data_IF_770877744787
#
_entry.id   IF_770877744787
#
_cell.length_a   1.000
_cell.length_b   1.000
_cell.length_c   1.000
_cell.angle_alpha   90.00
_cell.angle_beta   90.00
_cell.angle_gamma   90.00
#
_symmetry.space_group_name_H-M   'P 1'
#
loop_
_entity.id
_entity.type
_entity.pdbx_description
1 polymer ?
#
# COMPACT_ATOMS: atom_id res chain seq x y z
N UNK A 1 -3.31 11.00 31.10
CA UNK A 1 -4.38 9.62 30.92
C UNK A 1 -4.09 9.75 29.39
N UNK A 2 -4.70 11.10 28.20
CA UNK A 2 -4.34 11.00 27.15
C UNK A 2 -3.07 10.57 26.30
N UNK A 3 -2.47 11.79 26.77
CA UNK A 3 -0.78 11.74 26.06
C UNK A 3 0.13 10.43 26.24
N UNK A 4 -0.49 9.82 27.25
CA UNK A 4 0.13 8.41 27.76
C UNK A 4 -0.04 7.51 26.42
N UNK A 5 -1.49 7.54 26.25
CA UNK A 5 -2.07 6.48 25.47
C UNK A 5 -1.34 6.70 23.71
N UNK A 6 -1.30 7.72 23.43
CA UNK A 6 -0.86 8.57 22.11
C UNK A 6 0.52 7.96 21.97
N UNK A 7 1.52 8.24 23.11
CA UNK A 7 3.02 7.75 23.06
C UNK A 7 3.27 6.51 22.96
N UNK A 8 2.34 5.66 23.26
CA UNK A 8 2.26 3.80 23.66
C UNK A 8 2.47 3.65 22.18
N UNK A 9 2.20 4.03 21.13
CA UNK A 9 2.21 3.24 19.70
C UNK A 9 3.37 3.46 19.24
N UNK A 10 4.11 2.44 19.68
CA UNK A 10 5.63 2.53 18.58
C UNK A 10 5.10 1.54 17.63
N UNK A 11 5.21 2.82 16.63
CA UNK A 11 5.26 2.66 15.12
C UNK A 11 6.11 1.99 14.29
N UNK A 12 6.79 0.80 14.18
CA UNK A 12 8.13 -0.33 13.79
C UNK A 12 7.74 0.59 11.90
N UNK A 13 8.66 2.24 11.80
CA UNK A 13 8.51 2.57 10.80
C UNK A 13 9.67 2.13 9.63
N UNK A 14 10.71 1.54 10.42
CA UNK A 14 11.78 0.81 9.56
C UNK A 14 11.04 -0.53 9.09
N UNK A 15 10.30 -1.35 9.40
CA UNK A 15 9.58 -2.75 8.91
C UNK A 15 8.64 -2.29 7.91
N UNK A 16 7.68 -0.79 8.00
CA UNK A 16 6.66 -0.59 7.15
C UNK A 16 7.57 0.04 5.82
N UNK A 17 8.66 0.74 6.05
CA UNK A 17 9.81 1.04 4.65
C UNK A 17 10.31 0.17 3.79
N UNK A 18 10.16 -0.72 4.46
CA UNK A 18 10.50 -2.51 3.44
C UNK A 18 9.81 -2.51 2.91
N UNK A 19 8.56 -2.89 3.10
CA UNK A 19 7.77 -3.32 2.71
C UNK A 19 7.14 -2.74 1.54
N UNK A 20 7.50 -1.28 1.48
CA UNK A 20 6.70 -0.58 0.76
C UNK A 20 7.10 -0.36 -0.88
N UNK A 21 6.27 -0.56 -1.86
CA UNK A 21 7.04 -0.32 -3.48
C UNK A 21 7.81 1.18 -3.66
N UNK A 22 8.62 1.08 -4.80
CA UNK A 22 9.67 2.26 -4.71
C UNK A 22 9.04 4.10 -4.88
N UNK A 23 7.41 3.67 -6.09
CA UNK A 23 7.08 4.90 -6.53
C UNK A 23 5.93 4.98 -4.82
N UNK A 24 5.83 4.58 -3.77
CA UNK A 24 5.36 4.62 -3.09
C UNK A 24 6.12 5.38 -1.48
N UNK A 25 7.14 5.19 -1.45
CA UNK A 25 7.84 5.85 -0.95
C UNK A 25 8.19 7.12 -0.28
N UNK A 26 7.97 8.26 -1.28
CA UNK A 26 7.43 9.73 -0.64
C UNK A 26 6.46 9.89 0.28
N UNK A 27 5.23 8.90 -0.50
CA UNK A 27 3.72 9.16 0.49
C UNK A 27 4.04 8.27 1.65
N UNK A 28 4.94 7.75 1.84
CA UNK A 28 4.99 6.69 3.19
C UNK A 28 5.87 8.20 4.31
N UNK A 29 7.39 8.75 3.38
CA UNK A 29 7.82 10.11 4.14
C UNK A 29 6.89 11.26 4.35
N UNK A 30 6.00 11.56 3.35
CA UNK A 30 5.04 12.48 3.71
C UNK A 30 4.36 12.14 5.12
N UNK A 31 3.47 10.97 5.22
CA UNK A 31 2.72 10.45 6.08
C UNK A 31 3.57 10.26 7.69
N UNK A 32 4.50 9.59 7.46
CA UNK A 32 5.74 9.65 8.95
C UNK A 32 5.89 11.20 9.40
N UNK A 33 6.09 12.47 8.47
CA UNK A 33 6.40 13.55 8.57
C UNK A 33 4.99 14.28 9.39
N UNK A 34 3.74 14.08 9.33
CA UNK A 34 2.61 14.82 9.63
C UNK A 34 2.41 13.61 10.84
N UNK A 35 2.55 12.39 11.03
CA UNK A 35 2.52 11.48 12.31
C UNK A 35 3.24 12.21 13.21
N UNK A 36 4.61 12.58 13.23
CA UNK A 36 5.73 13.10 13.96
C UNK A 36 5.81 14.78 14.08
N UNK A 37 4.48 14.95 13.81
CA UNK A 37 4.51 16.34 13.90
C UNK A 37 3.46 16.48 14.93
N UNK A 38 2.65 15.87 14.64
CA UNK A 38 1.18 15.92 15.62
C UNK A 38 1.88 15.01 16.83
N UNK A 39 2.33 13.88 16.92
CA UNK A 39 3.07 13.49 17.69
C UNK A 39 3.84 14.63 18.72
N UNK A 40 4.73 15.31 18.02
CA UNK A 40 5.84 16.31 18.83
C UNK A 40 4.51 17.63 19.63
N UNK A 41 3.55 17.30 18.71
CA UNK A 41 2.28 18.68 19.40
C UNK A 41 2.18 18.05 20.63
N UNK A 42 1.75 16.68 20.82
CA UNK A 42 0.94 16.33 21.78
C UNK A 42 2.00 15.84 23.10
N UNK A 43 2.90 15.60 22.56
CA UNK A 43 3.86 15.70 23.87
C UNK A 43 4.62 17.20 24.47
N UNK A 44 4.52 17.80 23.62
CA UNK A 44 4.54 19.84 24.11
C UNK A 44 3.68 19.82 25.08
N UNK A 45 2.68 19.51 24.70
CA UNK A 45 1.33 20.71 25.67
C UNK A 45 1.20 19.21 26.55
N UNK A 46 1.40 20.07 28.07
CA UNK A 46 1.37 19.63 29.05
C UNK A 46 -0.28 18.82 29.51
N UNK A 47 -0.03 18.07 30.11
CA UNK A 47 -1.49 16.76 30.37
C UNK A 47 -2.71 17.69 31.04
N UNK A 48 -2.37 18.81 31.75
CA UNK A 48 -3.18 19.99 32.54
C UNK A 48 -2.51 20.86 32.16
N UNK A 49 -4.06 22.38 32.40
CA UNK A 49 -3.63 23.56 31.79
C UNK A 49 -2.62 23.58 33.14
N UNK A 50 -1.76 25.11 32.86
CA UNK A 50 -0.92 25.44 34.03
C UNK A 50 -1.95 26.12 35.24
N UNK A 51 -1.19 25.11 36.74
CA UNK A 51 -2.00 25.97 37.46
C UNK A 51 -2.06 27.21 38.15
N UNK A 52 -3.34 27.87 38.19
CA UNK A 52 -3.29 29.47 38.03
C UNK A 52 -3.23 29.50 39.68
N UNK A 53 -2.42 30.68 39.70
CA UNK A 53 -2.76 31.08 41.58
C UNK A 53 -3.20 32.19 41.79
N UNK A 54 -4.69 31.44 41.96
CA UNK A 54 -5.72 32.38 42.59
C UNK A 54 -5.52 33.42 43.92
N UNK A 55 -4.58 32.97 44.62
CA UNK A 55 -3.78 33.40 46.29
C UNK A 55 -3.32 34.82 45.36
N UNK A 56 -2.21 34.80 44.49
CA UNK A 56 -1.72 35.66 44.22
C UNK A 56 -3.24 37.02 43.66
N UNK A 57 -3.87 35.98 42.66
CA UNK A 57 -5.12 37.29 42.28
C UNK A 57 -5.66 37.89 43.16
N UNK A 58 -6.32 37.34 44.50
CA UNK A 58 -7.02 37.50 45.37
C UNK A 58 -6.73 38.67 46.33
N UNK A 59 -4.70 39.04 46.10
CA UNK A 59 -4.34 39.74 47.09
C UNK A 59 -4.41 41.48 46.04
N UNK A 60 -3.74 41.59 44.78
CA UNK A 60 -3.80 42.20 44.13
C UNK A 60 -4.66 43.10 43.04
N UNK A 61 -6.36 42.21 43.08
CA UNK A 61 -7.17 42.61 42.77
C UNK A 61 -8.15 42.96 43.78
N UNK A 62 -8.88 44.68 43.75
CA UNK A 62 -9.38 45.56 44.51
C UNK A 62 -10.54 45.29 44.72
N UNK A 63 -11.36 44.43 43.27
CA UNK A 63 -12.72 43.68 43.43
C UNK A 63 -13.09 42.73 44.06
N UNK A 64 -13.69 43.08 45.13
CA UNK A 64 -13.74 41.88 46.46
C UNK A 64 -15.00 40.79 45.61
N UNK A 65 -15.12 39.45 45.47
CA UNK A 65 -15.59 38.69 44.66
C UNK A 65 -15.24 38.05 43.53
N UNK A 66 -14.69 38.83 42.74
CA UNK A 66 -14.34 38.90 41.28
C UNK A 66 -13.49 37.39 40.90
N UNK A 67 -12.29 37.43 41.50
CA UNK A 67 -11.80 36.51 41.39
C UNK A 67 -12.18 35.28 41.96
N UNK A 68 -13.29 34.96 42.83
CA UNK A 68 -13.76 33.96 43.25
C UNK A 68 -14.96 33.01 42.44
N UNK A 69 -15.63 34.63 41.66
CA UNK A 69 -16.43 34.03 40.57
C UNK A 69 -15.71 33.38 39.08
N UNK A 70 -14.48 33.94 39.13
CA UNK A 70 -13.59 33.48 37.28
C UNK A 70 -13.02 32.06 38.05
N UNK A 71 -12.47 31.56 39.90
CA UNK A 71 -12.06 30.80 40.04
C UNK A 71 -13.38 29.38 39.59
N UNK A 72 -14.06 29.88 40.05
CA UNK A 72 -15.73 29.03 40.00
C UNK A 72 -15.79 28.35 38.74
N UNK A 73 -15.73 29.17 37.92
CA UNK A 73 -15.87 29.47 36.13
C UNK A 73 -15.05 28.68 35.55
N UNK A 74 -13.36 28.61 36.11
CA UNK A 74 -12.67 27.72 35.50
C UNK A 74 -13.05 26.17 35.80
N UNK A 75 -13.23 26.17 36.89
CA UNK A 75 -13.59 25.13 37.79
C UNK A 75 -14.34 23.98 36.92
N UNK A 76 -15.58 24.72 36.56
CA UNK A 76 -16.02 24.70 36.05
C UNK A 76 -16.52 23.99 34.49
N UNK A 77 -15.10 24.70 33.88
CA UNK A 77 -14.94 24.27 32.44
C UNK A 77 -14.42 23.44 31.82
N UNK A 78 -15.43 22.65 31.78
CA UNK A 78 -14.83 20.89 31.39
C UNK A 78 -14.78 20.91 29.84
N UNK A 79 -13.37 20.72 29.61
CA UNK A 79 -13.00 20.62 28.12
C UNK A 79 -13.20 19.14 27.30
N UNK A 80 -14.73 19.24 26.43
CA UNK A 80 -14.83 17.78 25.96
C UNK A 80 -13.78 17.19 25.25
N UNK A 81 -14.26 16.29 25.18
CA UNK A 81 -12.88 15.13 24.44
C UNK A 81 -13.39 15.39 22.72
N UNK A 82 -12.39 15.49 21.94
CA UNK A 82 -13.00 15.27 20.34
C UNK A 82 -13.61 14.47 19.92
N UNK A 83 -15.25 13.88 19.71
CA UNK A 83 -15.65 12.64 19.41
C UNK A 83 -15.11 11.90 17.66
N UNK A 84 -14.79 10.93 18.09
CA UNK A 84 -14.12 10.16 17.03
C UNK A 84 -15.17 9.71 15.67
N UNK A 85 -15.29 10.34 14.92
CA UNK A 85 -15.66 10.16 13.46
C UNK A 85 -14.71 9.30 12.54
N UNK A 86 -13.53 8.81 12.60
CA UNK A 86 -12.49 8.74 12.03
C UNK A 86 -12.03 7.07 11.68
N UNK A 87 -12.21 6.58 12.97
CA UNK A 87 -12.01 4.92 13.14
C UNK A 87 -12.91 3.69 12.18
N UNK A 88 -14.01 4.72 11.90
CA UNK A 88 -15.32 3.60 11.47
C UNK A 88 -14.99 3.68 9.79
N UNK A 89 -13.71 4.60 9.28
CA UNK A 89 -13.80 4.91 8.43
C UNK A 89 -12.36 3.86 7.63
N UNK A 90 -11.63 4.39 8.78
CA UNK A 90 -10.25 3.20 8.84
C UNK A 90 -10.24 2.18 8.93
N UNK A 91 -11.85 1.24 9.36
CA UNK A 91 -12.34 0.19 9.32
C UNK A 91 -13.21 -0.50 8.40
N UNK A 92 -13.38 0.51 8.13
CA UNK A 92 -13.78 0.13 6.29
C UNK A 92 -13.13 0.07 5.21
N UNK A 93 -12.19 1.18 5.27
CA UNK A 93 -10.84 0.91 4.26
C UNK A 93 -9.81 -0.53 4.95
N UNK A 94 -9.78 -0.77 5.84
CA UNK A 94 -9.17 -1.96 5.91
C UNK A 94 -9.46 -3.27 5.39
N UNK A 95 -11.28 -3.65 5.37
CA UNK A 95 -11.96 -4.83 5.48
C UNK A 95 -11.53 -4.36 4.06
N UNK A 96 -11.78 -3.73 2.80
CA UNK A 96 -11.99 -3.59 1.50
C UNK A 96 -10.60 -4.01 1.27
N UNK A 97 -9.26 -3.48 1.84
CA UNK A 97 -7.83 -3.42 1.57
C UNK A 97 -7.71 -5.44 1.66
N UNK A 98 -8.67 -6.23 3.03
CA UNK A 98 -8.09 -7.14 3.21
C UNK A 98 -8.98 -8.03 1.68
N UNK A 99 -9.88 -7.51 1.33
CA UNK A 99 -10.63 -8.34 0.35
C UNK A 99 -9.73 -8.42 -0.99
N UNK A 100 -8.99 -7.20 -1.45
CA UNK A 100 -7.92 -6.92 -2.39
C UNK A 100 -7.08 -7.90 -2.49
N UNK A 101 -6.04 -8.14 -1.24
CA UNK A 101 -5.26 -8.95 -0.66
C UNK A 101 -5.55 -10.17 -0.63
N UNK A 102 -6.80 -10.69 -0.23
CA UNK A 102 -6.96 -12.41 -0.75
C UNK A 102 -7.25 -12.61 -2.48
N UNK A 103 -8.35 -11.17 -2.70
CA UNK A 103 -8.00 -12.00 -4.54
C UNK A 103 -6.70 -11.94 -5.50
N UNK A 104 -5.41 -10.91 -5.25
CA UNK A 104 -4.15 -10.84 -5.16
C UNK A 104 -3.44 -11.56 -4.87
N UNK A 105 -3.75 -12.61 -3.54
CA UNK A 105 -2.72 -14.20 -2.92
C UNK A 105 -3.50 -14.98 -4.51
N UNK A 106 -4.91 -14.96 -4.55
CA UNK A 106 -5.53 -16.00 -5.49
C UNK A 106 -5.04 -16.19 -6.87
N UNK A 107 -4.73 -14.99 -7.64
CA UNK A 107 -4.62 -14.64 -8.33
C UNK A 107 -2.83 -15.30 -8.64
N UNK A 108 -2.37 -15.02 -7.66
CA UNK A 108 -0.77 -15.44 -7.38
C UNK A 108 -0.63 -16.74 -7.23
N UNK A 109 -1.34 -17.28 -6.77
CA UNK A 109 -1.39 -18.76 -6.91
C UNK A 109 -1.66 -19.57 -8.10
N UNK A 110 -2.57 -19.23 -9.15
CA UNK A 110 -3.10 -19.32 -10.10
C UNK A 110 -2.10 -19.06 -10.91
N UNK A 111 -1.08 -17.91 -11.18
CA UNK A 111 0.10 -17.78 -12.29
C UNK A 111 0.85 -18.43 -11.62
N UNK A 112 1.69 -18.57 -10.26
CA UNK A 112 2.39 -19.70 -9.82
C UNK A 112 2.12 -21.38 -10.33
N UNK A 113 0.87 -21.75 -10.36
CA UNK A 113 0.40 -22.98 -10.64
C UNK A 113 0.59 -23.29 -12.42
N UNK A 114 0.51 -21.86 -13.19
CA UNK A 114 0.64 -21.63 -14.74
C UNK A 114 2.20 -21.62 -15.33
N UNK A 115 2.70 -20.91 -14.24
CA UNK A 115 4.49 -21.09 -14.30
C UNK A 115 5.00 -22.69 -14.22
N UNK A 116 5.00 -23.00 -13.22
CA UNK A 116 5.05 -24.28 -12.64
C UNK A 116 4.88 -25.35 -13.86
N UNK A 117 3.67 -25.76 -14.47
CA UNK A 117 2.87 -25.98 -15.56
C UNK A 117 4.08 -25.93 -16.70
N UNK A 118 4.19 -24.67 -17.20
CA UNK A 118 5.51 -24.56 -18.40
C UNK A 118 6.64 -25.06 -17.82
N UNK A 119 6.88 -24.52 -16.73
CA UNK A 119 8.61 -25.03 -16.20
C UNK A 119 8.51 -26.78 -16.34
N UNK A 120 7.77 -27.24 -16.26
CA UNK A 120 7.58 -28.81 -16.22
C UNK A 120 7.28 -29.53 -17.66
N UNK A 121 6.73 -28.67 -18.70
CA UNK A 121 6.81 -28.85 -20.37
C UNK A 121 8.12 -28.53 -20.81
N UNK A 122 8.84 -27.30 -20.36
CA UNK A 122 10.44 -27.01 -21.07
C UNK A 122 11.61 -28.20 -20.05
N UNK A 123 11.25 -28.47 -18.81
CA UNK A 123 12.05 -29.93 -18.27
C UNK A 123 11.63 -31.01 -19.39
N UNK A 124 10.40 -31.32 -19.65
CA UNK A 124 10.25 -32.43 -19.84
C UNK A 124 10.97 -32.40 -22.02
N UNK A 125 10.59 -31.40 -22.67
CA UNK A 125 11.26 -31.29 -23.45
C UNK A 125 12.76 -31.56 -24.23
N UNK A 126 12.83 -32.47 -25.15
CA UNK A 126 14.19 -32.73 -25.31
C UNK A 126 15.28 -31.10 -25.33
N UNK A 127 16.39 -31.51 -25.35
CA UNK A 127 17.30 -30.24 -25.38
C UNK A 127 17.79 -29.92 -26.81
N UNK A 128 17.32 -28.62 -27.12
CA UNK A 128 17.48 -27.87 -28.56
C UNK A 128 18.24 -28.81 -29.62
N UNK A 129 19.85 -29.15 -29.26
CA UNK A 129 20.68 -29.38 -29.95
C UNK A 129 20.07 -30.78 -30.16
N UNK A 130 19.87 -31.89 -29.70
CA UNK A 130 18.89 -33.02 -30.20
C UNK A 130 18.00 -33.06 -30.64
N UNK A 131 17.00 -32.21 -30.45
CA UNK A 131 15.83 -31.85 -31.35
C UNK A 131 15.56 -31.99 -32.88
N UNK A 132 14.88 -33.02 -33.61
CA UNK A 132 14.59 -32.60 -34.71
C UNK A 132 13.72 -31.71 -35.35
N UNK A 133 13.87 -31.51 -36.56
CA UNK A 133 12.33 -30.45 -37.16
C UNK A 133 11.15 -30.83 -37.01
N UNK A 134 10.83 -32.15 -37.02
CA UNK A 134 9.51 -33.11 -36.62
C UNK A 134 9.35 -33.19 -34.78
N UNK A 135 10.46 -33.58 -33.99
CA UNK A 135 9.53 -33.13 -32.83
C UNK A 135 9.76 -31.57 -32.82
N UNK A 136 10.24 -31.06 -33.03
CA UNK A 136 9.95 -29.45 -32.87
C UNK A 136 8.34 -29.02 -33.83
N UNK A 137 8.16 -29.52 -34.44
CA UNK A 137 6.81 -29.60 -34.99
C UNK A 137 5.49 -30.32 -34.19
N UNK A 138 6.12 -31.43 -33.17
CA UNK A 138 5.30 -31.94 -32.40
C UNK A 138 5.09 -30.81 -30.72
N UNK A 139 6.26 -30.70 -30.81
CA UNK A 139 6.39 -29.51 -29.27
C UNK A 139 5.86 -28.14 -29.22
N UNK A 140 6.24 -27.65 -30.64
CA UNK A 140 5.38 -26.43 -30.89
C UNK A 140 4.78 -26.20 -32.58
N UNK A 141 3.28 -27.29 -32.72
CA UNK A 141 2.46 -26.69 -33.86
C UNK A 141 2.48 -25.57 -34.20
N UNK A 142 2.34 -24.30 -33.02
CA UNK A 142 2.27 -22.99 -33.72
C UNK A 142 3.24 -22.31 -34.20
N UNK A 143 4.28 -22.56 -34.17
CA UNK A 143 5.87 -21.61 -34.01
C UNK A 143 6.12 -22.50 -35.65
N UNK A 144 6.06 -23.88 -35.39
CA UNK A 144 6.92 -24.72 -36.62
C UNK A 144 6.40 -24.55 -38.06
N UNK A 145 7.08 -24.51 -39.19
CA UNK A 145 6.90 -24.53 -40.46
C UNK A 145 6.00 -25.47 -41.13
N UNK A 146 4.91 -24.78 -41.07
CA UNK A 146 3.56 -25.94 -41.92
C UNK A 146 3.37 -25.59 -43.51
N UNK A 147 3.91 -25.51 -44.35
CA UNK A 147 3.67 -24.95 -45.93
C UNK A 147 2.31 -25.52 -46.70
N UNK A 148 1.60 -26.32 -45.87
CA UNK A 148 0.12 -27.25 -46.18
C UNK A 148 -1.08 -26.35 -45.85
N UNK A 149 -1.33 -26.03 -44.03
CA UNK A 149 -2.20 -25.57 -43.41
C UNK A 149 -1.27 -23.85 -43.17
N UNK A 150 -0.31 -23.65 -43.01
CA UNK A 150 -0.10 -21.83 -42.65
C UNK A 150 1.40 -21.97 -44.13
N UNK A 151 0.89 -21.38 -45.16
CA UNK A 151 2.29 -21.41 -46.35
C UNK A 151 2.59 -19.61 -46.16
N UNK A 152 3.88 -19.79 -45.47
CA UNK A 152 4.81 -18.50 -45.37
C UNK A 152 6.01 -18.34 -46.40
N UNK A 153 6.01 -16.93 -46.60
CA UNK A 153 7.16 -16.31 -47.47
C UNK A 153 8.61 -16.71 -47.01
N UNK A 154 9.69 -17.17 -47.99
CA UNK A 154 11.16 -16.95 -47.04
C UNK A 154 11.03 -15.79 -47.26
N UNK A 155 11.91 -15.35 -45.84
CA UNK A 155 12.85 -15.93 -44.98
C UNK A 155 12.09 -16.31 -43.69
N UNK A 156 10.82 -16.58 -43.80
CA UNK A 156 9.45 -16.82 -43.36
C UNK A 156 9.89 -16.24 -41.64
N UNK A 157 10.03 -15.57 -41.59
CA UNK A 157 9.96 -14.20 -40.59
C UNK A 157 8.84 -13.39 -40.60
N UNK A 158 8.01 -13.28 -39.59
CA UNK A 158 6.94 -12.62 -38.97
C UNK A 158 6.72 -11.48 -39.76
N UNK A 159 7.64 -10.55 -39.76
CA UNK A 159 8.14 -9.29 -40.21
C UNK A 159 7.68 -8.98 -41.75
N UNK A 160 8.52 -9.94 -42.64
CA UNK A 160 8.59 -10.24 -43.76
C UNK A 160 7.34 -11.19 -44.72
N UNK A 161 6.04 -11.31 -43.73
CA UNK A 161 4.96 -12.42 -44.19
C UNK A 161 3.79 -11.20 -44.41
N UNK A 162 3.40 -11.51 -45.44
CA UNK A 162 2.17 -10.29 -46.22
C UNK A 162 1.14 -9.91 -45.23
N UNK A 163 1.29 -8.57 -44.99
CA UNK A 163 -0.27 -8.67 -43.70
C UNK A 163 -1.71 -8.95 -43.75
N UNK A 164 -1.90 -9.82 -42.61
CA UNK A 164 -3.11 -10.48 -42.99
C UNK A 164 -3.13 -12.21 -42.92
N UNK A 165 -1.58 -12.65 -43.61
CA UNK A 165 -0.93 -13.82 -43.41
C UNK A 165 -1.04 -14.49 -42.27
N UNK A 166 -1.54 -16.01 -41.70
CA UNK A 166 -1.54 -16.49 -40.35
C UNK A 166 -0.46 -16.10 -39.62
N UNK A 167 0.89 -16.25 -39.81
CA UNK A 167 2.00 -15.92 -39.13
C UNK A 167 2.45 -13.92 -38.88
N UNK A 168 1.86 -13.49 -39.71
CA UNK A 168 1.93 -11.79 -39.97
C UNK A 168 1.62 -10.80 -38.84
N UNK A 169 2.66 -10.62 -38.02
CA UNK A 169 2.52 -9.79 -36.87
C UNK A 169 1.63 -8.63 -37.64
N UNK A 170 0.61 -7.83 -36.39
CA UNK A 170 0.20 -6.33 -37.02
C UNK A 170 1.30 -5.50 -36.94
N UNK A 171 1.68 -4.86 -37.92
CA UNK A 171 2.52 -3.83 -37.97
C UNK A 171 2.05 -2.54 -37.30
N UNK A 172 2.91 -2.01 -36.24
CA UNK A 172 2.43 -0.32 -35.76
C UNK A 172 3.31 -0.11 -35.77
#
# INVERSE_FOLDING_TARGET
MASRRIAQSSVNWAALAERVPPNQKPNLAAFKTKSDKYLRSVVANPETPPKIDWSFYKKNVPVAGMVDKFQKAYEALQIPYPADNVTKLVEAQEKEVQQEIAKFVKDSEARIADFQSQIATLKALLPYDQMTMEDFRDSFPEQALDPINRPSFWPHTPEEQEPGAPNAEPHH
#
